data_IF_752884659900
#
_entry.id   IF_752884659900
#
_cell.length_a   1.000
_cell.length_b   1.000
_cell.length_c   1.000
_cell.angle_alpha   90.00
_cell.angle_beta   90.00
_cell.angle_gamma   90.00
#
_symmetry.space_group_name_H-M   'P 1'
#
loop_
_entity.id
_entity.type
_entity.pdbx_description
1 polymer ?
#
# COMPACT_ATOMS: atom_id res chain seq x y z
N UNK A 1 14.41 -15.41 -18.54
CA UNK A 1 14.64 -14.41 -17.20
C UNK A 1 13.88 -13.22 -17.84
N UNK A 2 13.32 -13.40 -16.98
CA UNK A 2 11.75 -12.59 -17.52
C UNK A 2 11.66 -10.83 -16.41
N UNK A 3 11.71 -10.33 -16.87
CA UNK A 3 11.62 -8.68 -16.70
C UNK A 3 10.35 -8.64 -15.66
N UNK A 4 11.07 -8.55 -13.77
CA UNK A 4 9.96 -8.70 -12.57
C UNK A 4 10.07 -7.43 -12.55
N UNK A 5 9.43 -6.51 -13.21
CA UNK A 5 9.29 -4.74 -13.11
C UNK A 5 7.43 -5.16 -12.50
N UNK A 6 7.63 -5.03 -12.20
CA UNK A 6 5.78 -4.78 -11.13
C UNK A 6 5.39 -4.25 -9.58
N UNK A 7 4.42 -3.39 -9.58
CA UNK A 7 3.76 -3.12 -8.38
C UNK A 7 3.43 -4.08 -7.83
N UNK A 8 2.78 -3.94 -6.63
CA UNK A 8 2.09 -5.26 -5.85
C UNK A 8 1.41 -6.35 -6.29
N UNK A 9 0.54 -5.45 -7.10
CA UNK A 9 -0.47 -6.53 -8.05
C UNK A 9 0.03 -7.43 -8.97
N UNK A 10 1.28 -7.07 -9.83
CA UNK A 10 2.23 -7.99 -10.38
C UNK A 10 2.74 -8.82 -9.11
N UNK A 11 3.33 -8.25 -8.28
CA UNK A 11 4.12 -9.25 -7.52
C UNK A 11 3.21 -10.70 -6.69
N UNK A 12 1.64 -10.48 -6.81
CA UNK A 12 0.98 -11.06 -6.16
C UNK A 12 0.46 -12.01 -6.91
N UNK A 13 0.61 -11.90 -8.42
CA UNK A 13 0.60 -12.78 -9.33
C UNK A 13 2.03 -13.51 -9.32
N UNK A 14 2.39 -13.26 -9.17
CA UNK A 14 4.71 -14.03 -8.94
C UNK A 14 4.17 -15.25 -7.55
N UNK A 15 3.61 -14.45 -6.93
CA UNK A 15 3.86 -15.82 -5.34
C UNK A 15 2.19 -16.07 -5.67
N UNK A 16 1.45 -16.36 -6.53
CA UNK A 16 0.57 -17.07 -6.97
C UNK A 16 0.58 -18.60 -7.43
N UNK A 17 1.67 -17.94 -8.72
CA UNK A 17 2.33 -18.81 -9.30
C UNK A 17 3.11 -20.09 -9.26
N UNK A 18 4.04 -19.38 -7.44
CA UNK A 18 4.86 -19.91 -6.93
C UNK A 18 4.13 -21.06 -6.15
N UNK A 19 3.09 -21.28 -5.77
CA UNK A 19 2.46 -21.43 -4.88
C UNK A 19 0.96 -22.31 -5.90
N UNK A 20 1.31 -22.56 -7.20
CA UNK A 20 0.97 -23.62 -7.91
C UNK A 20 -0.58 -23.31 -8.02
N UNK A 21 -1.28 -21.41 -7.83
CA UNK A 21 -2.64 -21.36 -7.97
C UNK A 21 -3.53 -21.66 -9.81
N UNK A 22 -4.31 -21.79 -9.99
CA UNK A 22 -4.70 -21.89 -11.02
C UNK A 22 -5.14 -20.59 -12.08
N UNK A 23 -5.37 -19.66 -11.08
CA UNK A 23 -5.51 -18.25 -11.70
C UNK A 23 -4.72 -17.16 -11.07
N UNK A 24 -3.50 -16.55 -11.45
CA UNK A 24 -2.75 -15.92 -10.76
C UNK A 24 -2.58 -14.87 -11.29
N UNK A 25 -3.51 -14.52 -12.85
CA UNK A 25 -4.11 -13.04 -13.28
C UNK A 25 -5.21 -12.68 -12.14
N UNK A 26 -5.96 -13.55 -12.03
CA UNK A 26 -7.15 -13.19 -11.70
C UNK A 26 -7.17 -12.58 -10.02
N UNK A 27 -6.01 -13.09 -9.00
CA UNK A 27 -5.58 -12.43 -8.40
C UNK A 27 -5.09 -10.61 -8.58
N UNK A 28 -4.71 -10.78 -9.67
CA UNK A 28 -4.16 -9.47 -9.66
C UNK A 28 -5.24 -8.58 -10.53
N UNK A 29 -6.11 -8.56 -11.14
CA UNK A 29 -7.10 -8.04 -11.44
C UNK A 29 -8.13 -8.02 -10.19
N UNK A 30 -8.31 -8.85 -9.39
CA UNK A 30 -8.53 -8.43 -8.41
C UNK A 30 -8.65 -7.31 -7.09
N UNK A 31 -7.01 -7.38 -6.76
CA UNK A 31 -6.11 -6.59 -6.23
C UNK A 31 -7.05 -5.26 -7.07
N UNK A 32 -6.16 -5.08 -8.03
CA UNK A 32 -6.91 -3.43 -9.04
C UNK A 32 -8.18 -3.38 -8.76
N UNK A 33 -9.23 -4.22 -9.50
CA UNK A 33 -10.47 -4.19 -8.70
C UNK A 33 -10.52 -3.70 -7.42
N UNK A 34 -9.89 -4.33 -6.64
CA UNK A 34 -10.50 -3.83 -4.82
C UNK A 34 -9.91 -2.31 -4.85
N UNK A 35 -8.74 -1.76 -5.29
CA UNK A 35 -7.84 -0.29 -5.77
C UNK A 35 -9.65 0.19 -5.87
N UNK A 36 -10.27 -0.12 -7.27
CA UNK A 36 -11.31 0.68 -7.80
C UNK A 36 -12.27 0.98 -6.84
N UNK A 37 -13.00 -0.07 -6.56
CA UNK A 37 -14.22 -0.05 -5.12
C UNK A 37 -13.16 0.58 -3.66
N UNK A 38 -12.26 0.19 -3.49
CA UNK A 38 -11.90 0.75 -2.54
C UNK A 38 -11.71 2.82 -2.62
N UNK A 39 -12.05 3.36 -3.99
CA UNK A 39 -11.79 4.73 -4.49
C UNK A 39 -13.02 5.60 -4.32
N UNK A 40 -14.48 4.18 -4.25
CA UNK A 40 -15.42 4.65 -4.44
C UNK A 40 -16.08 5.07 -2.93
N UNK A 41 -15.61 3.59 -2.20
CA UNK A 41 -15.78 4.02 -0.50
C UNK A 41 -15.00 4.97 -0.13
N UNK A 42 -13.57 5.19 -0.05
CA UNK A 42 -13.03 6.35 0.43
C UNK A 42 -14.25 7.53 -0.08
N UNK A 43 -14.22 8.05 -1.01
CA UNK A 43 -15.14 9.38 -1.47
C UNK A 43 -16.45 9.32 -0.24
N UNK A 44 -16.94 7.91 -0.25
CA UNK A 44 -17.88 8.32 0.50
C UNK A 44 -17.98 8.28 1.72
N UNK A 45 -16.54 8.27 2.63
CA UNK A 45 -16.06 8.50 3.69
C UNK A 45 -15.65 9.92 4.20
N UNK A 46 -16.12 10.79 3.50
CA UNK A 46 -15.66 12.50 3.45
C UNK A 46 -15.57 13.00 5.11
N UNK A 47 -16.85 12.08 5.56
CA UNK A 47 -17.28 12.50 7.16
C UNK A 47 -16.08 12.24 8.36
N UNK A 48 -14.82 11.09 7.59
CA UNK A 48 -14.42 10.44 8.46
C UNK A 48 -12.94 11.40 8.46
N UNK A 49 -12.52 11.43 9.41
CA UNK A 49 -11.32 12.00 9.05
C UNK A 49 -10.09 11.52 8.53
N UNK A 50 -9.24 12.27 8.03
CA UNK A 50 -8.02 11.04 7.27
C UNK A 50 -7.28 10.46 7.41
N UNK A 51 -6.92 10.95 9.01
CA UNK A 51 -6.18 10.48 9.71
C UNK A 51 -6.68 8.93 10.45
N UNK A 52 -7.90 9.13 10.83
CA UNK A 52 -8.84 7.81 11.32
C UNK A 52 -8.79 7.07 10.11
N UNK A 53 -8.89 7.58 8.93
CA UNK A 53 -9.25 6.68 7.55
C UNK A 53 -7.55 5.73 7.66
N UNK A 54 -6.37 6.65 7.65
CA UNK A 54 -5.56 6.23 7.33
C UNK A 54 -4.95 5.31 8.74
N UNK A 55 -5.32 5.66 9.63
CA UNK A 55 -4.72 4.30 10.80
C UNK A 55 -5.50 2.90 10.66
N UNK A 56 -7.18 3.20 10.54
CA UNK A 56 -7.85 1.95 10.09
C UNK A 56 -7.47 1.28 9.12
N UNK A 57 -7.25 1.75 8.13
CA UNK A 57 -7.04 0.84 6.23
C UNK A 57 -5.22 0.56 6.60
N UNK A 58 -4.34 0.82 7.40
CA UNK A 58 -2.89 0.58 8.01
C UNK A 58 -2.83 -0.39 8.54
N UNK A 59 -3.95 -0.59 9.56
CA UNK A 59 -4.21 -1.54 10.59
C UNK A 59 -4.68 -2.78 10.20
N UNK A 60 -5.58 -2.96 9.16
CA UNK A 60 -6.71 -3.78 8.22
C UNK A 60 -5.53 -4.35 7.13
N UNK A 61 -4.84 -3.29 6.39
CA UNK A 61 -3.83 -3.64 5.91
C UNK A 61 -2.47 -4.69 5.87
N UNK A 62 -1.91 -4.56 6.85
CA UNK A 62 -1.07 -5.00 7.90
C UNK A 62 -1.23 -6.48 7.93
N UNK A 63 -2.51 -6.03 9.04
CA UNK A 63 -3.31 -7.27 9.24
C UNK A 63 -3.26 -8.23 8.25
N UNK A 64 -3.91 -8.24 7.06
CA UNK A 64 -4.16 -9.24 6.43
C UNK A 64 -2.93 -9.35 5.42
N UNK A 65 -1.67 -8.94 5.45
CA UNK A 65 -0.56 -9.05 4.87
C UNK A 65 0.63 -10.18 5.52
N UNK A 66 -0.07 -9.61 6.88
CA UNK A 66 0.72 -10.55 8.09
C UNK A 66 -0.21 -12.06 8.05
N UNK A 67 -1.89 -11.80 7.77
CA UNK A 67 -2.13 -13.43 8.06
C UNK A 67 -1.64 -14.10 6.39
N UNK A 68 -1.91 -13.37 5.47
CA UNK A 68 -1.11 -13.89 4.56
C UNK A 68 0.54 -14.82 4.08
N UNK A 69 1.29 -14.17 5.10
CA UNK A 69 2.69 -14.16 5.38
C UNK A 69 1.94 -15.81 6.19
N UNK A 70 1.32 -15.74 7.68
CA UNK A 70 1.07 -16.74 8.21
C UNK A 70 0.66 -18.05 7.55
N UNK A 71 -0.51 -18.03 7.05
CA UNK A 71 -1.24 -18.89 6.15
C UNK A 71 -1.03 -19.61 5.30
N UNK A 72 -0.13 -18.82 4.33
CA UNK A 72 0.82 -18.59 3.18
C UNK A 72 -0.84 -18.61 2.19
N UNK A 73 -1.35 -18.21 2.36
CA UNK A 73 -2.05 -17.40 1.03
C UNK A 73 -2.73 -16.39 0.73
N UNK A 74 -2.54 -16.10 -0.56
CA UNK A 74 -2.18 -15.02 -1.73
C UNK A 74 -3.60 -14.45 -1.70
N UNK A 75 -4.45 -14.72 -1.62
CA UNK A 75 -6.10 -14.28 -1.36
C UNK A 75 -6.31 -13.01 -0.40
N UNK A 76 -5.20 -13.59 0.77
CA UNK A 76 -5.60 -12.22 1.50
C UNK A 76 -5.03 -11.21 0.97
N UNK A 77 -3.58 -11.25 -0.04
CA UNK A 77 -3.18 -10.19 -0.21
C UNK A 77 -3.95 -9.16 -1.37
N UNK A 78 -4.83 -10.13 -2.38
CA UNK A 78 -6.08 -9.55 -3.13
C UNK A 78 -6.42 -8.55 -2.26
N UNK A 79 -6.98 -8.90 -1.00
CA UNK A 79 -8.31 -8.09 -0.13
C UNK A 79 -7.62 -6.71 0.06
N UNK A 80 -5.88 -6.42 0.54
CA UNK A 80 -5.16 -5.13 0.33
C UNK A 80 -5.62 -4.35 0.02
N UNK A 81 -5.57 -4.52 -1.33
CA UNK A 81 -6.00 -3.35 -2.70
C UNK A 81 -6.80 -2.56 -2.37
N UNK A 82 -8.15 -3.15 -1.69
CA UNK A 82 -9.33 -2.32 -1.03
C UNK A 82 -8.64 -1.20 -0.09
N UNK A 83 -8.10 -1.35 0.96
CA UNK A 83 -7.40 -0.36 1.88
C UNK A 83 -6.47 0.27 1.53
N UNK A 84 -5.52 -0.57 0.49
CA UNK A 84 -4.31 0.78 -0.21
C UNK A 84 -5.08 1.50 -1.11
N UNK A 85 -6.56 1.39 -1.48
CA UNK A 85 -6.71 2.27 -2.36
C UNK A 85 -7.16 3.97 -1.59
N UNK A 86 -7.62 3.87 -0.60
CA UNK A 86 -8.46 4.49 0.40
C UNK A 86 -7.04 5.26 1.73
N UNK A 87 -6.07 4.29 1.86
CA UNK A 87 -4.73 4.90 2.34
C UNK A 87 -4.16 6.09 1.82
N UNK A 88 -4.09 5.62 -0.41
CA UNK A 88 -3.58 6.44 -1.08
C UNK A 88 -4.08 8.13 -1.04
N UNK A 89 -5.39 8.34 -0.92
CA UNK A 89 -6.07 9.59 -1.04
C UNK A 89 -6.17 10.30 0.77
N UNK A 90 -6.07 9.58 1.84
CA UNK A 90 -6.03 10.21 3.20
C UNK A 90 -4.56 10.85 2.74
N UNK A 91 -3.45 9.51 2.93
CA UNK A 91 -1.85 10.30 2.87
C UNK A 91 -1.98 11.33 2.22
N UNK A 92 -2.62 11.84 0.85
CA UNK A 92 -2.04 12.97 0.03
C UNK A 92 -3.06 14.07 1.19
N UNK A 93 -4.28 13.94 0.97
CA UNK A 93 -4.67 15.09 1.93
C UNK A 93 -4.16 15.06 3.32
N UNK A 94 -3.44 14.45 3.85
CA UNK A 94 -2.84 15.16 5.10
C UNK A 94 -1.68 15.42 4.60
N UNK A 95 -0.60 15.10 3.85
CA UNK A 95 0.19 15.65 2.93
C UNK A 95 0.38 17.22 2.80
N UNK A 96 -0.82 17.46 2.20
CA UNK A 96 -1.15 18.43 1.61
C UNK A 96 -1.78 19.94 2.66
N UNK A 97 -2.49 19.38 3.90
CA UNK A 97 -3.51 19.78 4.60
C UNK A 97 -2.62 21.35 5.20
N UNK A 98 -2.89 22.41 5.56
CA UNK A 98 -2.66 23.71 5.57
C UNK A 98 -1.53 24.22 5.00
N UNK A 99 -0.83 23.69 3.80
CA UNK A 99 0.06 24.10 3.03
C UNK A 99 -0.54 25.56 2.27
N UNK A 100 -1.59 26.08 1.83
CA UNK A 100 -1.75 27.29 1.30
C UNK A 100 -1.56 27.33 0.10
N UNK A 101 -1.00 28.40 0.02
CA UNK A 101 0.16 28.80 -1.29
C UNK A 101 1.02 27.85 -1.98
N UNK A 102 1.25 27.31 -0.64
CA UNK A 102 2.37 25.91 -1.42
C UNK A 102 1.71 24.29 -1.17
N UNK A 103 0.80 24.18 -1.77
CA UNK A 103 -0.07 23.12 -2.19
C UNK A 103 -0.10 22.59 -2.98
N UNK A 104 0.00 23.26 -4.31
CA UNK A 104 1.26 23.01 -5.69
C UNK A 104 2.48 22.35 -5.54
N UNK A 105 3.10 22.99 -5.11
CA UNK A 105 4.07 22.69 -5.08
C UNK A 105 4.86 20.90 -3.74
N UNK A 106 3.95 21.31 -2.86
CA UNK A 106 3.95 20.26 -1.76
C UNK A 106 3.32 18.56 -2.78
N UNK A 107 1.91 19.38 -3.79
CA UNK A 107 1.55 18.37 -4.51
C UNK A 107 2.77 17.39 -5.54
N UNK A 108 3.89 18.24 -6.03
CA UNK A 108 4.42 17.79 -6.74
C UNK A 108 5.80 17.13 -6.14
N UNK A 109 6.16 17.47 -4.97
CA UNK A 109 7.01 16.56 -4.26
C UNK A 109 6.73 15.49 -3.69
N UNK A 110 4.98 15.39 -3.64
CA UNK A 110 4.59 14.48 -3.38
C UNK A 110 4.52 12.90 -4.63
N UNK A 111 4.06 13.10 -5.60
CA UNK A 111 4.35 12.80 -6.85
C UNK A 111 5.62 12.46 -7.15
N UNK A 112 6.77 13.25 -6.92
CA UNK A 112 8.11 12.54 -6.52
C UNK A 112 8.19 11.16 -6.42
N UNK A 113 6.86 11.07 -4.85
CA UNK A 113 7.36 10.11 -3.93
C UNK A 113 6.75 8.45 -4.90
N UNK A 114 5.73 8.94 -5.54
CA UNK A 114 5.42 7.94 -6.42
C UNK A 114 6.50 6.79 -7.13
N UNK A 115 7.40 7.46 -7.14
CA UNK A 115 8.66 6.71 -8.18
C UNK A 115 9.45 5.84 -6.88
N UNK A 116 9.02 6.08 -5.66
CA UNK A 116 9.21 4.70 -4.57
C UNK A 116 8.22 4.11 -4.84
N UNK A 117 7.27 3.74 -5.53
CA UNK A 117 5.80 2.36 -5.55
C UNK A 117 6.71 1.55 -6.75
N UNK A 118 8.18 2.14 -7.43
CA UNK A 118 8.62 1.16 -8.75
C UNK A 118 9.54 0.78 -7.88
N UNK A 119 10.84 1.63 -6.69
CA UNK A 119 11.53 0.77 -6.28
C UNK A 119 11.09 -0.44 -5.27
N UNK A 120 10.05 -0.34 -4.65
CA UNK A 120 9.87 -1.18 -3.52
C UNK A 120 9.57 -2.13 -3.94
N UNK A 121 9.05 -2.53 -5.51
CA UNK A 121 8.55 -3.92 -5.76
C UNK A 121 9.72 -4.42 -6.67
N UNK A 122 10.80 -3.65 -6.90
CA UNK A 122 11.83 -4.22 -7.95
C UNK A 122 12.62 -4.52 -6.21
N UNK A 123 12.88 -3.84 -5.19
CA UNK A 123 13.50 -4.68 -3.76
C UNK A 123 12.57 -5.74 -3.51
N UNK A 124 11.86 -5.93 -3.46
CA UNK A 124 10.95 -7.15 -3.23
C UNK A 124 11.15 -8.39 -4.09
N UNK A 125 11.31 -8.02 -5.35
CA UNK A 125 11.58 -8.86 -6.27
C UNK A 125 12.81 -10.01 -5.97
N UNK A 126 13.76 -8.64 -5.95
CA UNK A 126 15.57 -9.14 -5.44
C UNK A 126 15.69 -10.38 -4.30
N UNK A 127 14.76 -9.71 -2.91
CA UNK A 127 14.19 -10.06 -1.93
C UNK A 127 13.85 -11.49 -1.94
N UNK A 128 13.22 -11.80 -2.33
CA UNK A 128 11.92 -13.09 -3.09
C UNK A 128 13.42 -14.15 -3.60
N UNK A 129 13.75 -13.57 -4.59
CA UNK A 129 15.14 -14.29 -5.52
C UNK A 129 16.23 -14.41 -4.39
N UNK A 130 16.73 -14.18 -3.41
CA UNK A 130 17.54 -14.74 -2.51
C UNK A 130 16.91 -15.11 -1.24
N UNK A 131 16.03 -15.28 -1.33
CA UNK A 131 15.45 -15.83 0.10
C UNK A 131 15.04 -17.46 -0.84
N UNK A 132 14.60 -17.27 -2.21
CA UNK A 132 14.10 -18.46 -2.71
C UNK A 132 12.78 -18.66 -2.77
N UNK A 133 12.06 -17.43 -1.83
CA UNK A 133 10.39 -17.61 -1.84
C UNK A 133 9.67 -16.24 -1.69
N UNK A 134 8.65 -16.31 -2.28
CA UNK A 134 7.78 -15.06 -2.06
C UNK A 134 6.91 -14.67 -1.06
N UNK A 135 6.87 -15.80 -0.26
CA UNK A 135 6.58 -15.79 0.76
C UNK A 135 6.97 -14.64 1.72
N UNK A 136 8.09 -14.61 1.95
CA UNK A 136 9.18 -13.79 3.20
C UNK A 136 9.76 -12.41 2.81
N UNK A 137 9.51 -12.14 0.97
CA UNK A 137 9.41 -10.94 0.95
C UNK A 137 8.17 -10.27 1.14
N UNK A 138 7.10 -10.34 1.47
CA UNK A 138 6.43 -9.80 2.11
C UNK A 138 6.61 -8.96 3.54
N UNK A 139 7.22 -9.68 4.23
CA UNK A 139 8.16 -8.66 5.39
C UNK A 139 8.25 -7.04 4.75
N UNK A 140 8.66 -6.52 3.33
CA UNK A 140 9.28 -5.50 3.34
C UNK A 140 7.95 -4.68 2.96
N UNK A 141 6.33 -5.12 2.60
CA UNK A 141 5.14 -4.91 2.51
C UNK A 141 4.63 -4.41 4.33
N UNK A 142 5.35 -5.36 4.94
CA UNK A 142 4.76 -5.24 6.43
C UNK A 142 5.79 -3.72 7.01
N UNK A 143 6.83 -3.58 6.94
CA UNK A 143 7.49 -2.57 7.36
C UNK A 143 7.18 -1.03 6.31
N UNK A 144 6.61 -1.62 5.74
CA UNK A 144 5.98 0.06 4.63
C UNK A 144 4.65 0.33 5.57
N UNK A 145 3.49 -1.24 5.99
CA UNK A 145 2.46 -0.46 6.69
C UNK A 145 3.10 0.18 8.16
N UNK A 146 4.23 -0.73 9.04
CA UNK A 146 4.59 0.45 10.21
C UNK A 146 4.89 1.52 9.91
N UNK A 147 5.31 1.88 9.00
CA UNK A 147 5.86 3.05 8.36
C UNK A 147 4.87 3.85 8.24
N UNK A 148 3.55 3.52 7.76
CA UNK A 148 2.85 4.69 7.39
C UNK A 148 1.84 4.72 8.58
N UNK A 149 1.54 3.41 9.89
CA UNK A 149 0.79 3.36 10.95
C UNK A 149 1.91 4.72 11.92
N UNK A 150 3.25 4.46 11.57
CA UNK A 150 3.93 5.53 12.61
C UNK A 150 3.45 7.42 11.87
N UNK A 151 3.15 7.58 10.87
CA UNK A 151 3.01 8.36 9.77
C UNK A 151 1.86 9.10 10.63
N UNK A 152 0.78 8.23 10.26
CA UNK A 152 -0.46 8.24 10.88
C UNK A 152 -0.40 8.84 12.42
N UNK A 153 0.04 8.18 13.10
CA UNK A 153 -0.06 8.26 14.44
C UNK A 153 0.37 9.80 14.94
N UNK A 154 2.00 10.10 14.23
CA UNK A 154 3.07 10.81 14.67
C UNK A 154 3.38 12.37 13.82
N UNK A 155 3.60 11.43 12.56
CA UNK A 155 4.19 12.03 11.87
C UNK A 155 3.06 12.91 11.15
N UNK A 156 1.71 12.70 10.86
CA UNK A 156 0.86 13.63 10.33
C UNK A 156 -0.04 14.96 11.44
N UNK A 157 0.48 14.83 13.03
CA UNK A 157 0.27 16.01 13.79
C UNK A 157 1.05 17.35 13.07
N UNK A 158 0.41 17.83 13.02
CA UNK A 158 0.64 19.60 12.71
C UNK A 158 1.24 19.88 14.08
N UNK A 159 2.38 20.46 14.31
CA UNK A 159 2.54 21.45 15.34
C UNK A 159 2.43 22.52 14.62
N UNK A 160 1.64 23.18 15.20
CA UNK A 160 1.04 24.02 15.60
C UNK A 160 2.25 24.98 16.61
N UNK A 161 3.15 25.63 15.60
CA UNK A 161 3.96 26.47 15.90
C UNK A 161 3.19 27.98 16.02
N UNK A 162 3.10 28.23 17.72
CA UNK A 162 2.42 29.41 18.10
C UNK A 162 3.59 30.66 17.87
N UNK A 163 2.38 31.79 16.75
CA UNK A 163 3.66 32.92 16.84
C UNK A 163 3.04 33.26 17.57
#
# INVERSE_FOLDING_TARGET
>A
MQSRIGCIGANINLYAIEMNYASPALMATLYWGGMLVGRLVGSSLSKISPRVQLVVTTVSAGALALLAILLNNPWLLTAVGLFHSIMWGAIFTLSVAHLGKYTSVASGVFMIGVVGGAILPLLQGILADVLGSWRWSWFIVLLGEIFMLYYALIGSRIRQTAD
#
